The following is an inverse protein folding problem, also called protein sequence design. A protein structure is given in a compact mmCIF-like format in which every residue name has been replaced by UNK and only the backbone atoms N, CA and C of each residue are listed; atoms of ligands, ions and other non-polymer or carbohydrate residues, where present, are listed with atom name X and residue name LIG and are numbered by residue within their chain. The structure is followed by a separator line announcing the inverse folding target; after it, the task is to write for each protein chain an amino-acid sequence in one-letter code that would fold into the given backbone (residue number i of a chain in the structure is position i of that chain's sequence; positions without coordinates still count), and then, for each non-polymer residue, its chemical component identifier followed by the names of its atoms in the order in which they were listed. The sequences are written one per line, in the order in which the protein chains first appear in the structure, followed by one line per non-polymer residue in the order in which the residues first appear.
data_IF_754454378979
#
_entry.id   IF_754454378979
#
_cell.length_a   1.000
_cell.length_b   1.000
_cell.length_c   1.000
_cell.angle_alpha   90.00
_cell.angle_beta   90.00
_cell.angle_gamma   90.00
#
_symmetry.space_group_name_H-M   'P 1'
#
loop_
_entity.id
_entity.type
_entity.pdbx_description
1 polymer ?
#
# COMPACT_ATOMS: atom_id res chain seq x y z
N UNK A 1 7.00 -16.71 6.82
CA UNK A 1 7.14 -15.60 7.15
C UNK A 1 6.06 -14.69 6.61
N UNK A 2 5.02 -14.25 7.20
CA UNK A 2 3.78 -14.22 7.16
C UNK A 2 3.59 -12.54 6.16
N UNK A 3 3.09 -12.78 4.84
CA UNK A 3 3.28 -11.66 4.22
C UNK A 3 1.98 -10.96 4.31
N UNK A 4 1.37 -11.00 5.54
CA UNK A 4 0.15 -10.29 5.47
C UNK A 4 0.18 -9.60 6.24
N UNK A 5 1.12 -8.56 6.68
CA UNK A 5 1.35 -7.38 7.54
C UNK A 5 0.38 -6.04 7.03
N UNK A 6 -0.74 -5.82 8.70
CA UNK A 6 -1.34 -5.03 7.77
C UNK A 6 -1.10 -3.96 7.86
N UNK A 7 -1.87 -2.96 7.20
CA UNK A 7 -1.54 -1.72 7.03
C UNK A 7 -0.92 -0.81 8.16
N UNK A 8 -0.14 -0.41 8.18
CA UNK A 8 0.45 0.47 9.29
C UNK A 8 0.08 1.49 9.91
N UNK A 9 -1.27 1.78 10.44
CA UNK A 9 -1.53 3.18 11.22
C UNK A 9 -1.84 3.85 10.19
N UNK A 10 -2.08 3.49 8.84
CA UNK A 10 -2.79 4.16 7.75
C UNK A 10 -4.19 4.85 8.46
N UNK A 11 -4.67 5.75 8.68
CA UNK A 11 -5.96 6.30 8.77
C UNK A 11 -6.73 7.62 7.61
N UNK A 12 -7.56 7.00 7.15
CA UNK A 12 -8.30 7.52 5.74
C UNK A 12 -9.48 7.80 5.51
N UNK A 13 -9.98 9.09 5.43
CA UNK A 13 -11.45 9.56 5.60
C UNK A 13 -12.08 8.55 4.77
N UNK A 14 -13.67 8.80 5.42
CA UNK A 14 -14.20 7.72 5.23
C UNK A 14 -14.30 7.82 3.46
N UNK A 15 -14.76 8.86 2.88
CA UNK A 15 -15.33 8.79 1.41
C UNK A 15 -14.05 8.40 0.64
N UNK A 16 -12.72 8.65 0.97
CA UNK A 16 -11.36 8.00 -0.08
C UNK A 16 -11.63 6.27 0.48
N UNK A 17 -12.12 5.88 1.75
CA UNK A 17 -12.01 4.59 2.28
C UNK A 17 -13.26 3.61 1.21
N UNK A 18 -14.19 4.25 0.82
CA UNK A 18 -15.46 3.63 0.36
C UNK A 18 -15.25 3.86 -1.23
N UNK A 19 -14.81 4.96 -1.68
CA UNK A 19 -13.83 4.99 -3.06
C UNK A 19 -13.02 4.08 -3.25
N UNK A 20 -11.95 3.92 -2.68
CA UNK A 20 -11.37 2.57 -2.78
C UNK A 20 -11.66 1.25 -2.58
N UNK A 21 -12.70 1.03 -1.69
CA UNK A 21 -13.65 -0.21 -1.32
C UNK A 21 -14.31 -0.29 -2.87
N UNK A 22 -15.04 0.81 -3.43
CA UNK A 22 -15.32 0.44 -4.81
C UNK A 22 -14.54 0.04 -6.02
N UNK A 23 -13.35 0.67 -6.06
CA UNK A 23 -12.40 0.48 -6.96
C UNK A 23 -11.92 -1.20 -7.00
N UNK A 24 -11.89 -1.54 -5.52
CA UNK A 24 -11.58 -2.85 -5.58
C UNK A 24 -12.48 -3.82 -5.71
N UNK A 25 -13.75 -3.51 -5.70
CA UNK A 25 -14.70 -4.41 -6.38
C UNK A 25 -14.94 -4.92 -7.62
N UNK A 26 -14.77 -3.43 -8.07
CA UNK A 26 -14.54 -3.49 -9.63
C UNK A 26 -13.36 -4.50 -10.09
N UNK A 27 -12.28 -4.50 -9.26
CA UNK A 27 -11.19 -4.70 -9.44
C UNK A 27 -10.54 -6.29 -9.14
N UNK A 28 -12.24 -7.02 -8.66
CA UNK A 28 -12.15 -8.21 -7.68
C UNK A 28 -10.67 -8.58 -7.27
N UNK A 29 -10.54 -7.12 -6.04
CA UNK A 29 -9.76 -7.00 -4.94
C UNK A 29 -10.23 -6.82 -3.55
N UNK A 30 -9.44 -7.41 -2.79
CA UNK A 30 -10.09 -7.30 -0.89
C UNK A 30 -9.34 -5.52 -1.09
N UNK A 31 -10.16 -5.11 -0.41
CA UNK A 31 -9.78 -3.53 -0.23
C UNK A 31 -8.34 -3.30 0.27
N UNK A 32 -7.52 -4.29 1.04
CA UNK A 32 -6.13 -4.20 1.89
C UNK A 32 -5.39 -4.74 0.71
N UNK A 33 -5.39 -5.59 -0.38
CA UNK A 33 -5.17 -5.69 -1.68
C UNK A 33 -4.94 -4.59 -2.23
N UNK A 34 -6.03 -3.99 -2.50
CA UNK A 34 -6.00 -2.73 -3.44
C UNK A 34 -5.15 -1.82 -2.74
N UNK A 35 -5.25 -1.32 -1.32
CA UNK A 35 -4.60 -0.64 -0.83
C UNK A 35 -3.27 -0.63 -1.35
N UNK A 36 -2.65 -1.72 -0.76
CA UNK A 36 -1.13 -2.43 -1.08
C UNK A 36 -0.85 -2.27 -2.62
N UNK A 37 -1.21 -2.04 -3.45
CA UNK A 37 -1.44 -2.37 -4.56
C UNK A 37 -0.72 -0.75 -5.42
N UNK A 38 -1.69 0.65 -4.40
CA UNK A 38 -1.98 1.09 -4.99
C UNK A 38 -0.57 2.38 -4.58
N UNK A 39 0.05 1.56 -3.27
CA UNK A 39 0.79 2.14 -2.74
C UNK A 39 1.95 1.56 -3.40
N UNK A 40 2.47 0.63 -3.60
CA UNK A 40 3.81 -0.28 -4.30
C UNK A 40 3.27 0.85 -5.96
N UNK A 41 2.74 1.23 -6.57
CA UNK A 41 3.10 1.69 -7.73
C UNK A 41 3.45 3.02 -7.44
N UNK A 42 2.74 3.96 -6.17
CA UNK A 42 3.29 5.21 -6.15
C UNK A 42 4.75 5.35 -5.72
N UNK A 43 5.23 4.13 -4.92
CA UNK A 43 6.55 4.00 -4.50
C UNK A 43 7.49 4.03 -5.89
N UNK A 44 7.43 3.01 -6.59
CA UNK A 44 7.56 2.41 -8.30
C UNK A 44 7.75 3.62 -8.93
N UNK A 45 6.51 4.09 -9.05
CA UNK A 45 7.11 5.58 -9.57
C UNK A 45 7.86 6.44 -9.31
N UNK A 46 7.91 7.02 -8.02
CA UNK A 46 9.14 7.60 -7.02
C UNK A 46 9.97 7.21 -7.43
N UNK A 47 10.56 5.54 -7.38
CA UNK A 47 11.75 5.39 -7.47
C UNK A 47 12.42 5.78 -8.91
N UNK A 48 11.65 5.66 -9.91
CA UNK A 48 11.97 6.36 -11.33
C UNK A 48 12.23 7.32 -11.63
N UNK A 49 11.60 7.85 -11.17
CA UNK A 49 12.45 9.85 -11.05
C UNK A 49 13.35 9.94 -10.27
N UNK A 50 12.99 9.66 -9.33
CA UNK A 50 14.09 10.21 -8.01
C UNK A 50 15.32 9.31 -7.42
N UNK A 51 15.47 8.06 -8.03
CA UNK A 51 16.20 6.86 -7.81
C UNK A 51 16.09 5.82 -6.44
N UNK A 52 16.52 4.75 -6.78
CA UNK A 52 15.84 3.56 -5.63
C UNK A 52 16.07 4.10 -4.23
N UNK A 53 15.29 4.04 -3.35
CA UNK A 53 15.22 4.35 -1.86
C UNK A 53 15.98 2.92 -1.55
N UNK A 54 16.58 3.27 -0.80
CA UNK A 54 17.24 1.84 -0.31
C UNK A 54 17.04 1.48 1.71
N UNK A 55 16.66 0.76 1.79
CA UNK A 55 15.95 0.76 2.92
C UNK A 55 16.86 -0.55 3.78
N UNK A 56 16.69 -0.75 5.30
CA UNK A 56 17.20 -1.82 5.86
C UNK A 56 15.79 -2.36 6.62
N UNK A 57 15.57 -3.50 6.00
CA UNK A 57 14.49 -4.18 6.68
C UNK A 57 14.74 -5.09 8.07
N UNK A 58 15.94 -5.21 8.34
CA UNK A 58 16.26 -5.16 10.09
C UNK A 58 15.47 -4.16 10.73
N UNK A 59 15.62 -3.07 10.52
CA UNK A 59 15.28 -2.23 11.48
C UNK A 59 13.32 -2.40 12.04
N UNK A 60 12.36 -3.23 11.16
CA UNK A 60 11.42 -3.59 11.31
C UNK A 60 11.18 -4.75 12.71
N UNK A 61 12.14 -5.24 13.00
CA UNK A 61 12.32 -5.54 14.05
C UNK A 61 13.17 -5.52 15.22
N UNK A 62 13.10 -3.99 15.36
CA UNK A 62 14.06 -3.44 16.82
C UNK A 62 13.21 -2.96 17.76
#
# INVERSE_FOLDING_TARGET
MPSNIPLRGVRMEDELYLKLRRIAEMENRSFNQEAVFILKQYVIRYEKENGEIVVDTDQLYE
#
